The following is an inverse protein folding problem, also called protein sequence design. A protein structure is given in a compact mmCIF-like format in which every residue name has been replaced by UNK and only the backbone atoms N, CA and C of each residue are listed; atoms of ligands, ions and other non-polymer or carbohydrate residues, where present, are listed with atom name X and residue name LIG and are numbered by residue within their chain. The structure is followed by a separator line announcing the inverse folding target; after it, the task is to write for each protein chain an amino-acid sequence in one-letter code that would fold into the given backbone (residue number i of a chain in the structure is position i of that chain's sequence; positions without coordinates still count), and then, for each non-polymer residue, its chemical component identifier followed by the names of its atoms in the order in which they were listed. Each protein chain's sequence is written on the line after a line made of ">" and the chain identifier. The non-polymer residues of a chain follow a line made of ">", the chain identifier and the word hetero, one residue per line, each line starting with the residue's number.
data_IF_843171604077
#
_entry.id   IF_843171604077
#
_cell.length_a   1.000
_cell.length_b   1.000
_cell.length_c   1.000
_cell.angle_alpha   90.00
_cell.angle_beta   90.00
_cell.angle_gamma   90.00
#
_symmetry.space_group_name_H-M   'P 1'
#
loop_
_entity.id
_entity.type
_entity.pdbx_description
1 polymer ?
#
# COMPACT_ATOMS: atom_id res chain seq x y z
N UNK A 1 -19.47 2.52 -13.72
CA UNK A 1 -20.03 1.87 -12.22
C UNK A 1 -19.05 0.36 -12.34
N UNK A 2 -18.24 1.10 -11.44
CA UNK A 2 -17.52 -0.56 -11.02
C UNK A 2 -18.16 -1.27 -9.68
N UNK A 3 -18.35 -2.30 -9.73
CA UNK A 3 -19.28 -3.48 -8.84
C UNK A 3 -17.49 -4.02 -8.50
N UNK A 4 -17.69 -3.80 -7.24
CA UNK A 4 -17.17 -4.93 -5.93
C UNK A 4 -17.62 -6.29 -5.80
N UNK A 5 -17.57 -7.25 -5.88
CA UNK A 5 -17.89 -8.72 -5.22
C UNK A 5 -17.05 -8.68 -4.21
N UNK A 6 -17.68 -8.98 -2.72
CA UNK A 6 -17.23 -9.26 -1.67
C UNK A 6 -17.87 -10.78 -0.96
N UNK A 7 -17.01 -11.79 -0.95
CA UNK A 7 -17.61 -13.01 -0.73
C UNK A 7 -17.15 -13.30 0.91
N UNK A 8 -17.88 -13.68 2.10
CA UNK A 8 -17.56 -13.70 3.23
C UNK A 8 -17.90 -15.14 3.84
N UNK A 9 -16.98 -16.04 4.07
CA UNK A 9 -17.23 -17.72 5.46
C UNK A 9 -16.56 -17.61 6.31
N UNK A 10 -17.73 -17.29 7.68
CA UNK A 10 -17.52 -17.31 8.69
C UNK A 10 -18.31 -18.56 9.48
N UNK A 11 -17.72 -19.39 10.34
CA UNK A 11 -18.25 -20.23 10.96
C UNK A 11 -17.21 -20.28 12.51
N UNK A 12 -18.39 -20.10 13.96
CA UNK A 12 -17.86 -20.35 15.05
C UNK A 12 -18.98 -20.14 15.82
N UNK A 13 -18.77 -21.72 16.70
CA UNK A 13 -19.29 -22.46 18.10
C UNK A 13 -18.74 -21.46 19.20
N UNK A 14 -19.26 -21.31 20.38
CA UNK A 14 -18.65 -20.94 21.50
C UNK A 14 -19.58 -21.26 22.73
N UNK A 15 -19.64 -22.45 23.61
CA UNK A 15 -20.39 -22.95 24.47
C UNK A 15 -19.93 -22.88 25.58
N UNK A 16 -20.60 -22.24 26.61
CA UNK A 16 -20.17 -22.76 28.23
C UNK A 16 -21.78 -22.04 29.23
N UNK A 17 -21.79 -22.96 30.01
CA UNK A 17 -22.98 -22.62 31.23
C UNK A 17 -22.13 -22.18 32.42
N UNK A 18 -23.17 -21.22 33.12
CA UNK A 18 -23.11 -21.01 34.71
C UNK A 18 -24.07 -21.16 35.18
N UNK A 19 -24.68 -22.26 35.80
CA UNK A 19 -25.91 -22.16 37.03
C UNK A 19 -25.87 -21.33 38.10
N UNK A 20 -26.62 -20.58 38.37
CA UNK A 20 -26.78 -19.88 39.22
C UNK A 20 -28.24 -20.22 39.99
N UNK A 21 -27.76 -20.54 41.06
CA UNK A 21 -28.86 -20.53 42.75
C UNK A 21 -29.97 -19.51 42.81
N UNK A 22 -31.07 -19.52 42.89
CA UNK A 22 -31.53 -18.57 43.78
C UNK A 22 -32.13 -19.32 45.12
N UNK A 23 -32.44 -17.93 45.93
CA UNK A 23 -32.86 -18.39 47.29
C UNK A 23 -34.20 -18.26 47.60
N UNK A 24 -35.04 -18.86 48.42
CA UNK A 24 -36.29 -18.16 48.94
C UNK A 24 -36.72 -17.54 50.09
N UNK A 25 -37.50 -16.39 49.84
CA UNK A 25 -37.19 -15.55 51.14
C UNK A 25 -38.97 -15.18 51.43
N UNK A 26 -39.65 -15.04 52.51
CA UNK A 26 -40.78 -14.62 53.31
C UNK A 26 -40.57 -13.00 54.23
N UNK A 27 -41.99 -12.67 53.21
CA UNK A 27 -41.72 -11.04 54.36
C UNK A 27 -43.18 -10.60 54.89
N UNK A 28 -42.82 -9.55 56.03
CA UNK A 28 -44.41 -9.06 56.53
C UNK A 28 -44.65 -8.24 56.42
N UNK A 29 -46.13 -7.41 57.21
CA UNK A 29 -46.33 -6.23 57.06
C UNK A 29 -45.47 -5.33 57.29
N UNK A 30 -45.16 -4.42 56.32
CA UNK A 30 -44.17 -3.26 56.77
C UNK A 30 -42.99 -3.76 57.08
N UNK A 31 -42.49 -4.61 56.63
CA UNK A 31 -40.92 -5.16 56.56
C UNK A 31 -40.33 -5.23 55.00
N UNK A 32 -39.33 -4.66 54.91
CA UNK A 32 -38.61 -5.15 53.75
C UNK A 32 -37.38 -5.99 53.60
N UNK A 33 -37.24 -6.10 52.43
CA UNK A 33 -35.84 -7.22 52.58
C UNK A 33 -34.93 -6.88 50.97
N UNK A 34 -33.52 -7.14 50.79
CA UNK A 34 -32.82 -6.34 49.72
C UNK A 34 -32.01 -7.76 49.66
N UNK A 35 -32.13 -8.37 48.75
CA UNK A 35 -31.20 -8.94 48.04
C UNK A 35 -29.63 -8.14 47.04
N UNK A 36 -28.25 -8.90 47.05
CA UNK A 36 -28.04 -8.03 46.60
C UNK A 36 -28.01 -8.67 44.69
N UNK A 37 -28.09 -7.83 44.25
CA UNK A 37 -27.82 -8.05 42.30
C UNK A 37 -26.57 -8.29 42.13
N UNK A 38 -25.84 -9.39 41.75
CA UNK A 38 -24.58 -9.87 41.16
C UNK A 38 -24.70 -9.79 39.49
N UNK A 39 -23.83 -8.77 39.08
CA UNK A 39 -23.69 -9.25 37.72
C UNK A 39 -22.05 -8.93 37.09
N UNK A 40 -21.87 -10.26 35.91
CA UNK A 40 -20.41 -10.42 35.84
C UNK A 40 -20.65 -9.66 34.04
N UNK A 41 -19.17 -9.22 33.60
CA UNK A 41 -19.07 -8.57 32.75
C UNK A 41 -18.15 -10.00 31.94
N UNK A 42 -18.64 -10.31 30.95
CA UNK A 42 -17.87 -11.52 30.73
C UNK A 42 -17.86 -10.92 28.76
N UNK A 43 -16.66 -10.91 28.52
CA UNK A 43 -16.15 -10.03 27.16
C UNK A 43 -15.94 -11.64 26.11
N UNK A 44 -16.43 -11.93 25.11
CA UNK A 44 -16.22 -12.22 24.00
C UNK A 44 -15.85 -11.73 22.86
N UNK A 45 -15.23 -10.36 22.82
CA UNK A 45 -15.13 -9.75 21.69
C UNK A 45 -13.35 -9.90 21.02
N UNK A 46 -13.82 -10.62 19.61
CA UNK A 46 -12.34 -10.79 19.01
C UNK A 46 -12.52 -9.28 18.47
N UNK A 47 -11.34 -8.78 18.27
CA UNK A 47 -10.45 -7.77 16.94
C UNK A 47 -10.14 -8.56 16.06
N UNK A 48 -10.34 -8.72 14.77
CA UNK A 48 -9.91 -9.54 13.98
C UNK A 48 -9.02 -8.52 13.30
N UNK A 49 -7.90 -8.68 12.46
CA UNK A 49 -6.60 -7.81 11.88
C UNK A 49 -7.89 -7.43 10.54
N UNK A 50 -7.25 -6.38 9.57
CA UNK A 50 -8.16 -5.61 8.91
C UNK A 50 -7.47 -4.86 7.62
N UNK A 51 -7.36 -5.27 7.10
CA UNK A 51 -6.04 -4.48 6.07
C UNK A 51 -6.98 -3.64 5.19
N UNK A 52 -6.70 -2.37 4.81
CA UNK A 52 -6.68 -1.53 4.11
C UNK A 52 -6.08 -0.14 3.88
N UNK A 53 -5.38 -0.57 2.53
CA UNK A 53 -4.44 0.66 2.42
C UNK A 53 -4.65 1.65 0.81
N UNK A 54 -4.85 2.05 0.82
CA UNK A 54 -4.56 3.44 -0.23
C UNK A 54 -3.33 3.53 -1.24
N UNK A 55 -3.55 3.84 -2.49
CA UNK A 55 -2.18 3.82 -3.68
C UNK A 55 -2.91 5.02 -4.30
N UNK A 56 -1.77 5.96 -4.17
CA UNK A 56 -1.63 6.89 -5.35
C UNK A 56 -0.76 7.08 -6.08
N UNK A 57 -0.60 7.06 -7.31
CA UNK A 57 0.33 7.29 -8.27
C UNK A 57 0.38 8.68 -9.67
N UNK A 58 1.59 9.18 -9.32
CA UNK A 58 1.49 9.82 -10.08
C UNK A 58 1.48 9.46 -11.82
N UNK A 59 1.68 10.06 -12.94
CA UNK A 59 1.47 9.93 -14.27
C UNK A 59 2.37 8.98 -15.05
N UNK A 60 3.83 8.93 -14.03
CA UNK A 60 4.72 8.20 -14.33
C UNK A 60 5.02 8.02 -16.45
N UNK A 61 4.74 9.25 -16.38
CA UNK A 61 5.38 9.94 -17.85
C UNK A 61 6.85 10.10 -18.07
N UNK A 62 7.74 9.73 -18.63
CA UNK A 62 8.85 9.60 -18.30
C UNK A 62 9.77 10.28 -19.67
N UNK A 63 10.42 11.29 -19.96
CA UNK A 63 10.95 11.57 -21.45
C UNK A 63 12.54 11.76 -21.36
N UNK A 64 13.05 10.87 -22.51
CA UNK A 64 14.20 10.55 -22.68
C UNK A 64 14.73 11.74 -23.48
N UNK A 65 16.02 12.20 -23.30
CA UNK A 65 16.64 13.61 -23.99
C UNK A 65 18.16 13.23 -24.21
N UNK A 66 18.31 13.42 -25.65
CA UNK A 66 19.64 13.36 -25.60
C UNK A 66 19.91 14.66 -27.02
N UNK A 67 21.02 15.32 -26.42
CA UNK A 67 21.37 16.20 -26.54
C UNK A 67 22.71 16.85 -26.69
N UNK A 68 23.49 17.26 -27.89
CA UNK A 68 24.94 17.57 -28.44
C UNK A 68 24.85 17.34 -29.66
N UNK A 69 26.59 17.19 -30.19
CA UNK A 69 27.02 17.17 -31.61
C UNK A 69 27.68 16.06 -32.30
N UNK A 70 27.60 14.94 -33.21
CA UNK A 70 28.35 13.99 -33.63
C UNK A 70 29.66 14.84 -35.04
N UNK A 71 30.48 14.63 -34.66
CA UNK A 71 31.91 14.86 -35.38
C UNK A 71 32.06 14.03 -36.59
N UNK A 72 31.71 13.75 -37.53
CA UNK A 72 32.47 12.77 -38.38
C UNK A 72 33.69 12.98 -38.78
N UNK A 73 34.34 11.85 -38.41
CA UNK A 73 36.23 11.61 -38.73
C UNK A 73 36.07 11.01 -39.74
N UNK A 74 36.53 11.51 -40.89
CA UNK A 74 36.64 11.15 -42.74
C UNK A 74 37.82 10.18 -42.71
N UNK A 75 39.15 10.31 -41.88
CA UNK A 75 40.03 8.95 -41.55
C UNK A 75 39.55 7.44 -41.21
N UNK A 76 38.30 7.54 -40.62
CA UNK A 76 37.68 6.30 -40.12
C UNK A 76 36.50 5.78 -40.59
N UNK A 77 35.80 6.91 -41.51
CA UNK A 77 34.28 6.78 -41.76
C UNK A 77 33.10 6.84 -40.74
N UNK A 78 33.55 7.12 -39.54
CA UNK A 78 32.81 7.17 -38.13
C UNK A 78 32.65 8.53 -37.66
N UNK A 79 31.63 8.21 -36.78
CA UNK A 79 31.09 9.77 -35.91
C UNK A 79 31.54 9.56 -34.72
N UNK A 80 32.19 10.57 -33.56
CA UNK A 80 32.27 10.69 -32.52
C UNK A 80 30.92 11.54 -31.93
N UNK A 81 30.83 10.80 -30.76
CA UNK A 81 29.04 11.20 -30.16
C UNK A 81 29.72 11.93 -29.03
N UNK A 82 29.13 13.57 -29.19
CA UNK A 82 29.40 14.40 -27.84
C UNK A 82 28.03 14.30 -27.74
N UNK A 83 27.28 13.76 -26.84
CA UNK A 83 25.78 13.68 -26.57
C UNK A 83 25.84 13.52 -25.31
N UNK A 84 25.11 14.75 -24.48
CA UNK A 84 24.09 14.62 -23.12
C UNK A 84 23.12 13.71 -22.99
N UNK A 85 23.00 12.60 -22.44
CA UNK A 85 21.20 12.52 -22.04
C UNK A 85 21.14 12.42 -20.89
N UNK A 86 19.89 12.54 -20.81
CA UNK A 86 18.72 12.88 -19.05
C UNK A 86 17.66 12.22 -19.60
N UNK A 87 17.28 12.21 -18.31
CA UNK A 87 15.54 11.30 -17.88
C UNK A 87 14.61 12.84 -17.22
N UNK A 88 13.58 12.87 -17.99
CA UNK A 88 12.93 13.62 -17.22
C UNK A 88 11.85 12.66 -16.88
N UNK A 89 10.78 13.46 -15.43
CA UNK A 89 9.77 12.70 -15.15
C UNK A 89 8.92 13.79 -15.32
N UNK A 90 7.46 13.46 -15.44
CA UNK A 90 5.95 14.21 -14.64
C UNK A 90 5.45 12.79 -14.35
N UNK A 91 5.21 13.83 -12.70
CA UNK A 91 4.55 12.21 -12.05
C UNK A 91 4.79 11.48 -11.61
N UNK A 92 6.14 11.13 -10.99
CA UNK A 92 7.26 10.19 -10.73
C UNK A 92 6.77 9.35 -9.43
N UNK A 93 6.39 10.08 -8.92
CA UNK A 93 5.72 9.68 -7.14
C UNK A 93 4.77 8.60 -7.24
N UNK A 94 4.85 7.54 -6.25
CA UNK A 94 4.17 6.83 -5.65
C UNK A 94 3.58 7.02 -4.64
N UNK A 95 2.75 6.95 -3.35
CA UNK A 95 2.19 7.15 -2.29
C UNK A 95 1.23 5.94 -2.02
N UNK A 96 1.51 5.41 -0.60
CA UNK A 96 1.05 4.55 -0.06
C UNK A 96 0.89 5.47 1.43
N UNK A 97 -0.72 4.58 2.13
CA UNK A 97 -1.02 4.92 3.14
C UNK A 97 -1.77 3.83 3.68
N UNK A 98 -1.38 3.51 5.15
CA UNK A 98 -1.93 2.72 6.04
C UNK A 98 -3.25 2.59 6.72
N UNK A 99 -4.59 2.38 6.24
CA UNK A 99 -5.87 2.58 7.21
C UNK A 99 -6.33 1.22 8.29
N UNK A 100 -5.21 0.33 7.76
CA UNK A 100 -5.29 -0.83 8.54
C UNK A 100 -5.46 -1.13 10.43
N UNK A 101 -6.17 -1.45 10.47
CA UNK A 101 -5.48 -1.63 12.10
C UNK A 101 -4.21 -2.93 12.29
N UNK A 102 -3.59 -3.27 11.38
CA UNK A 102 -2.44 -3.71 11.67
C UNK A 102 -1.25 -3.25 10.70
N UNK A 103 0.32 -3.30 11.34
CA UNK A 103 1.05 -2.99 10.59
C UNK A 103 1.20 -3.64 9.07
N UNK A 104 1.71 -3.10 7.92
CA UNK A 104 2.03 -3.60 6.81
C UNK A 104 3.37 -2.97 5.95
N UNK A 105 3.88 -3.98 5.99
CA UNK A 105 5.35 -3.71 5.13
C UNK A 105 4.91 -3.69 3.23
N UNK A 106 5.25 -2.78 3.06
CA UNK A 106 5.23 -1.99 1.56
C UNK A 106 6.55 -2.09 1.03
N UNK A 107 6.30 -2.58 -0.16
CA UNK A 107 7.58 -2.74 -1.19
C UNK A 107 7.53 -2.51 -2.63
N UNK A 108 8.03 -1.24 -3.61
CA UNK A 108 8.34 -1.13 -4.82
C UNK A 108 9.17 -2.10 -5.98
N UNK A 109 8.68 -2.57 -7.03
CA UNK A 109 9.59 -3.02 -7.98
C UNK A 109 9.38 -2.70 -8.79
N UNK A 110 10.27 -2.64 -9.96
CA UNK A 110 10.18 -2.16 -11.53
C UNK A 110 10.22 -3.35 -12.08
N UNK A 111 9.77 -3.56 -13.62
CA UNK A 111 9.95 -4.28 -14.36
C UNK A 111 9.89 -4.59 -15.71
N UNK A 112 10.66 -4.09 -16.25
CA UNK A 112 11.03 -3.59 -17.43
C UNK A 112 10.12 -4.52 -18.64
N UNK A 113 10.03 -3.73 -19.70
CA UNK A 113 8.88 -4.08 -20.75
C UNK A 113 10.14 -5.10 -21.48
N UNK A 114 9.48 -6.14 -22.37
CA UNK A 114 10.50 -6.89 -23.44
C UNK A 114 10.92 -5.59 -24.03
N UNK A 115 11.98 -5.64 -24.78
CA UNK A 115 12.49 -4.84 -25.89
C UNK A 115 12.84 -3.09 -25.17
N UNK A 116 12.52 -3.23 -23.91
CA UNK A 116 13.67 -2.08 -23.10
C UNK A 116 14.85 -2.39 -21.94
N UNK A 117 15.15 -3.52 -22.03
CA UNK A 117 16.04 -4.27 -21.38
C UNK A 117 17.12 -2.53 -20.58
N UNK A 118 17.35 -1.79 -21.69
CA UNK A 118 18.40 -1.39 -21.12
C UNK A 118 17.60 0.54 -20.13
N UNK A 119 16.40 -0.33 -20.19
CA UNK A 119 15.49 1.24 -19.64
C UNK A 119 15.60 0.70 -18.10
N UNK A 120 16.14 1.10 -17.09
CA UNK A 120 16.73 1.00 -15.42
C UNK A 120 15.43 1.62 -14.45
N UNK A 121 14.95 0.95 -13.57
CA UNK A 121 14.28 1.65 -12.31
C UNK A 121 14.42 1.45 -11.53
N UNK A 122 14.89 2.58 -10.49
CA UNK A 122 14.70 2.57 -9.19
C UNK A 122 14.14 3.30 -8.44
N UNK A 123 14.13 3.12 -7.10
CA UNK A 123 13.01 3.51 -6.50
C UNK A 123 13.45 4.32 -4.98
N UNK A 124 13.31 5.70 -4.49
CA UNK A 124 13.88 6.42 -3.26
C UNK A 124 13.72 5.99 -2.13
N UNK A 125 12.50 5.12 -1.96
CA UNK A 125 12.83 3.98 -1.47
C UNK A 125 12.20 2.68 -1.55
N UNK A 126 12.49 2.08 -1.20
CA UNK A 126 12.11 0.35 -1.69
C UNK A 126 11.37 -0.32 -1.32
N UNK A 127 11.38 -0.11 0.36
CA UNK A 127 10.43 -0.86 1.46
C UNK A 127 10.66 0.01 2.07
N UNK A 128 9.07 0.17 3.21
CA UNK A 128 8.61 0.66 4.37
C UNK A 128 7.68 -0.44 4.87
N UNK A 129 7.96 -0.45 6.22
CA UNK A 129 6.68 -0.82 7.40
C UNK A 129 5.68 0.20 7.71
N UNK A 130 4.74 0.65 7.30
CA UNK A 130 4.03 1.38 7.61
C UNK A 130 3.24 0.99 8.90
N UNK A 131 2.76 1.62 10.12
CA UNK A 131 2.10 1.32 11.70
C UNK A 131 0.63 1.20 10.49
N UNK A 132 -0.38 0.52 11.69
CA UNK A 132 -1.66 0.48 12.26
C UNK A 132 -2.47 1.90 12.04
N UNK A 133 -2.96 2.19 11.81
CA UNK A 133 -4.24 3.52 12.11
C UNK A 133 -4.48 3.49 13.54
N UNK A 134 -4.20 4.42 14.14
CA UNK A 134 -4.91 5.12 15.77
C UNK A 134 -6.69 5.21 15.74
N UNK A 135 -6.82 4.65 16.98
CA UNK A 135 -8.33 4.61 16.72
C UNK A 135 -8.81 6.50 16.62
N UNK A 136 -10.15 6.53 16.11
CA UNK A 136 -10.68 7.68 15.70
C UNK A 136 -9.56 8.85 15.09
N UNK A 137 -8.00 8.15 14.99
CA UNK A 137 -7.10 9.39 14.15
C UNK A 137 -7.06 8.83 12.73
N UNK A 138 -7.87 9.13 11.87
CA UNK A 138 -7.78 8.90 10.26
C UNK A 138 -7.01 9.65 9.58
N UNK A 139 -6.71 10.93 9.93
CA UNK A 139 -6.00 11.98 9.36
C UNK A 139 -4.25 11.98 9.52
N UNK A 140 -4.02 11.15 10.89
CA UNK A 140 -2.78 10.29 10.70
C UNK A 140 -1.92 9.23 10.32
N UNK A 141 -2.77 8.36 9.71
CA UNK A 141 -2.33 7.69 9.02
C UNK A 141 -1.06 7.31 8.74
N UNK A 142 -0.03 6.01 8.73
CA UNK A 142 1.03 6.35 8.24
C UNK A 142 1.20 6.43 6.63
N UNK A 143 2.12 6.69 5.95
CA UNK A 143 2.14 6.47 4.70
C UNK A 143 3.80 6.62 4.53
N UNK A 144 4.07 6.32 3.17
CA UNK A 144 5.53 6.25 2.50
C UNK A 144 5.10 6.94 1.18
N UNK A 145 6.09 7.75 0.43
CA UNK A 145 6.02 8.26 -0.93
C UNK A 145 7.18 7.90 -1.58
N UNK A 146 7.38 7.57 -2.34
CA UNK A 146 8.80 7.07 -3.13
C UNK A 146 8.85 7.49 -4.48
N UNK A 147 9.72 8.54 -5.24
CA UNK A 147 10.10 8.03 -6.62
C UNK A 147 10.76 6.93 -7.65
N UNK A 148 10.15 6.90 -8.31
CA UNK A 148 10.85 6.11 -9.48
C UNK A 148 11.80 6.91 -10.49
N UNK A 149 13.27 6.61 -10.26
CA UNK A 149 13.70 6.95 -11.34
C UNK A 149 14.48 6.47 -12.37
N UNK A 150 14.26 6.63 -14.05
CA UNK A 150 14.46 5.95 -14.97
C UNK A 150 16.56 6.23 -15.06
N UNK A 151 16.96 5.55 -15.67
CA UNK A 151 17.79 5.29 -16.45
C UNK A 151 18.73 4.36 -17.00
N UNK A 152 19.71 4.50 -18.28
CA UNK A 152 19.71 4.24 -19.29
C UNK A 152 19.47 4.88 -20.67
N UNK A 153 19.31 3.83 -21.54
CA UNK A 153 18.64 4.61 -22.91
C UNK A 153 17.42 4.37 -23.82
N UNK A 154 17.06 5.05 -24.44
CA UNK A 154 15.63 5.19 -25.41
C UNK A 154 15.88 5.14 -26.94
N UNK A 155 15.34 4.09 -27.41
CA UNK A 155 15.55 4.39 -28.91
C UNK A 155 14.95 5.34 -29.58
N UNK A 156 15.73 6.15 -30.45
CA UNK A 156 15.54 7.39 -31.12
C UNK A 156 14.22 7.45 -31.88
N UNK A 157 13.65 6.77 -32.20
CA UNK A 157 12.75 6.09 -33.15
C UNK A 157 11.70 6.13 -32.42
N UNK A 158 11.40 5.97 -31.34
CA UNK A 158 10.45 6.23 -30.03
C UNK A 158 10.13 7.43 -29.62
N UNK A 159 9.33 8.16 -30.15
CA UNK A 159 8.99 9.32 -30.16
C UNK A 159 7.20 9.49 -29.71
N UNK A 160 6.70 8.76 -29.37
CA UNK A 160 5.49 9.33 -28.62
C UNK A 160 5.49 8.04 -27.41
N UNK A 161 4.56 8.56 -26.23
CA UNK A 161 4.85 7.65 -24.81
C UNK A 161 4.48 6.13 -25.30
N UNK A 162 5.31 5.05 -24.91
CA UNK A 162 5.54 4.17 -25.15
C UNK A 162 5.57 3.26 -23.64
N UNK A 163 4.81 1.93 -23.37
CA UNK A 163 5.42 1.32 -22.33
C UNK A 163 6.89 0.57 -22.03
N UNK A 164 7.39 0.82 -21.43
CA UNK A 164 8.81 0.56 -21.19
C UNK A 164 9.34 -0.10 -20.09
N UNK A 165 8.41 -0.58 -19.03
CA UNK A 165 8.30 -0.86 -17.81
C UNK A 165 7.07 -0.94 -17.42
N UNK A 166 7.01 -1.89 -15.81
CA UNK A 166 5.83 -1.38 -15.26
C UNK A 166 6.21 -1.55 -13.58
N UNK A 167 5.45 -0.92 -12.67
CA UNK A 167 5.18 -0.74 -10.69
C UNK A 167 4.63 -1.65 -10.56
N UNK A 168 5.29 -2.32 -9.43
CA UNK A 168 4.13 -3.45 -8.90
C UNK A 168 4.48 -2.80 -7.13
N UNK A 169 3.53 -2.58 -6.25
CA UNK A 169 3.61 -2.32 -4.72
C UNK A 169 2.83 -3.55 -4.78
N UNK A 170 3.21 -3.85 -3.66
CA UNK A 170 3.24 -5.27 -2.46
C UNK A 170 2.97 -5.12 -1.39
N UNK A 171 2.21 -5.94 -0.33
CA UNK A 171 1.87 -5.72 0.85
C UNK A 171 2.53 -7.01 1.37
N UNK A 172 3.57 -7.10 2.12
CA UNK A 172 4.26 -8.29 2.26
C UNK A 172 3.79 -8.66 4.07
#
# INVERSE_FOLDING_TARGET
>A
MKKLFVMLLTLTILAVPVTAYGGEDTIGKNENRSIDVQAKYANGTDTPDVYSVNVAWGAMQFTYSAAGTRVWDPSKHQYTDNITTNWTADGDTVTVTNHSNKDVNVSFAYAKASGFEDVNGAFSVESKTLNAGTVDDVAGADGVSTKLTLSGTLASNITNFTKVGSITVSLN
#
